data_IF_006320289581
#
_entry.id   IF_006320289581
#
_cell.length_a   1.000
_cell.length_b   1.000
_cell.length_c   1.000
_cell.angle_alpha   90.00
_cell.angle_beta   90.00
_cell.angle_gamma   90.00
#
_symmetry.space_group_name_H-M   'P 1'
#
loop_
_entity.id
_entity.type
_entity.pdbx_description
1 polymer ?
#
# COMPACT_ATOMS: atom_id res chain seq x y z
N UNK A 1 22.31 -12.71 -0.21
CA UNK A 1 21.51 -12.41 -0.55
C UNK A 1 21.63 -12.94 -2.40
N UNK A 2 20.72 -13.37 -3.16
CA UNK A 2 20.21 -13.65 -4.25
C UNK A 2 20.38 -12.53 -5.10
N UNK A 3 21.06 -11.88 -5.94
CA UNK A 3 20.99 -10.44 -7.02
C UNK A 3 20.55 -10.97 -8.19
N UNK A 4 20.24 -10.22 -9.02
CA UNK A 4 19.73 -10.87 -10.01
C UNK A 4 20.15 -9.95 -11.59
N UNK A 5 20.63 -10.03 -12.69
CA UNK A 5 20.89 -9.50 -13.75
C UNK A 5 20.03 -9.52 -14.84
N UNK A 6 19.74 -8.70 -15.85
CA UNK A 6 19.05 -8.59 -17.27
C UNK A 6 18.21 -7.90 -16.44
N UNK A 7 18.00 -7.15 -15.77
CA UNK A 7 16.51 -6.58 -14.89
C UNK A 7 16.56 -5.26 -15.83
N UNK A 8 17.14 -4.56 -16.29
CA UNK A 8 17.36 -3.65 -16.92
C UNK A 8 16.86 -3.68 -18.33
N UNK A 9 17.04 -4.78 -18.70
CA UNK A 9 16.87 -4.59 -20.14
C UNK A 9 15.35 -5.15 -20.51
N UNK A 10 14.90 -6.18 -19.06
CA UNK A 10 13.27 -6.45 -19.23
C UNK A 10 12.61 -5.23 -18.86
N UNK A 11 13.25 -4.37 -18.23
CA UNK A 11 12.56 -2.79 -18.31
C UNK A 11 12.29 -2.15 -19.55
N UNK A 12 13.49 -2.29 -20.17
CA UNK A 12 13.61 -1.45 -21.76
C UNK A 12 13.14 -2.41 -22.97
N UNK A 13 12.40 -3.54 -22.56
CA UNK A 13 11.83 -4.26 -23.81
C UNK A 13 10.32 -3.80 -23.83
N UNK A 14 10.21 -3.65 -25.52
CA UNK A 14 9.07 -2.89 -25.92
C UNK A 14 7.91 -3.30 -25.26
N UNK A 15 8.15 -4.64 -25.35
CA UNK A 15 6.80 -5.34 -24.50
C UNK A 15 5.95 -5.03 -23.62
N UNK A 16 7.20 -4.98 -22.58
CA UNK A 16 6.97 -4.38 -21.07
C UNK A 16 6.31 -2.95 -20.93
N UNK A 17 6.83 -2.03 -21.55
CA UNK A 17 6.74 -0.36 -21.49
C UNK A 17 5.12 -0.37 -22.77
N UNK A 18 5.10 -0.98 -23.07
CA UNK A 18 3.66 -1.59 -23.77
C UNK A 18 2.72 -2.01 -22.61
N UNK A 19 2.92 -2.86 -22.62
CA UNK A 19 1.98 -3.32 -21.03
C UNK A 19 2.40 -2.47 -20.08
N UNK A 20 2.83 -1.80 -19.96
CA UNK A 20 3.23 -0.90 -18.69
C UNK A 20 2.17 0.41 -19.35
N UNK A 21 2.47 1.08 -20.05
CA UNK A 21 1.41 1.94 -20.46
C UNK A 21 0.02 1.66 -20.55
N UNK A 22 -0.60 0.14 -20.84
CA UNK A 22 -2.34 0.02 -20.76
C UNK A 22 -2.29 -0.22 -19.34
N UNK A 23 -1.46 -0.72 -18.76
CA UNK A 23 -1.90 -1.08 -16.65
C UNK A 23 -2.02 0.61 -16.40
N UNK A 24 -1.05 1.48 -16.79
CA UNK A 24 -1.00 2.65 -16.49
C UNK A 24 -3.02 3.58 -17.06
N UNK A 25 -2.97 2.57 -18.17
CA UNK A 25 -3.95 3.99 -18.83
C UNK A 25 -5.42 3.43 -17.59
N UNK A 26 -5.51 2.05 -17.07
CA UNK A 26 -6.57 1.64 -16.77
C UNK A 26 -6.93 2.30 -16.14
N UNK A 27 -8.93 2.72 -16.25
CA UNK A 27 -9.90 3.33 -15.49
C UNK A 27 -9.21 4.77 -15.60
N UNK A 28 -8.45 5.70 -16.63
CA UNK A 28 -8.16 6.87 -16.62
C UNK A 28 -7.74 6.84 -18.26
N UNK A 29 -8.49 6.04 -19.35
CA UNK A 29 -8.53 6.40 -20.61
C UNK A 29 -8.95 7.45 -21.18
N UNK A 30 -9.93 7.99 -20.62
CA UNK A 30 -10.97 9.40 -21.26
C UNK A 30 -10.24 11.01 -20.37
N UNK A 31 -8.71 10.52 -19.97
CA UNK A 31 -8.29 11.66 -19.29
C UNK A 31 -7.34 12.45 -20.63
N UNK A 32 -7.27 13.62 -20.92
CA UNK A 32 -6.95 14.13 -22.21
C UNK A 32 -4.91 13.59 -22.18
N UNK A 33 -4.35 13.65 -20.80
CA UNK A 33 -3.16 13.04 -20.56
C UNK A 33 -2.82 12.23 -21.42
N UNK A 34 -3.73 11.14 -20.67
CA UNK A 34 -3.25 9.55 -21.24
C UNK A 34 -3.88 9.24 -22.45
N UNK A 35 -5.53 10.55 -23.25
CA UNK A 35 -5.51 10.14 -24.89
C UNK A 35 -4.32 10.67 -25.44
N UNK A 36 -3.84 11.65 -25.01
CA UNK A 36 -2.38 12.05 -25.83
C UNK A 36 -1.43 10.81 -26.39
N UNK A 37 -1.04 10.34 -24.79
CA UNK A 37 -0.09 9.35 -25.04
C UNK A 37 0.28 8.07 -25.79
N UNK A 38 -1.50 7.87 -25.22
CA UNK A 38 -2.25 6.51 -26.16
C UNK A 38 -2.03 6.92 -27.80
N UNK A 39 -2.14 7.81 -27.91
CA UNK A 39 -2.25 8.24 -29.28
C UNK A 39 -0.88 8.33 -30.20
N UNK A 40 -0.06 9.19 -29.12
CA UNK A 40 1.51 9.46 -29.67
C UNK A 40 2.30 8.05 -29.47
N UNK A 41 1.65 6.67 -29.14
CA UNK A 41 2.37 5.62 -28.40
C UNK A 41 3.21 5.37 -29.52
N UNK A 42 3.30 4.79 -30.21
CA UNK A 42 4.28 4.64 -31.49
C UNK A 42 5.69 5.21 -31.22
N UNK A 43 5.37 6.68 -31.10
CA UNK A 43 6.97 7.84 -31.08
C UNK A 43 7.14 7.86 -29.43
N UNK A 44 6.41 7.75 -28.69
CA UNK A 44 6.37 8.46 -27.23
C UNK A 44 7.70 6.97 -26.88
N UNK A 45 6.86 5.91 -26.98
CA UNK A 45 7.95 4.80 -26.06
C UNK A 45 8.97 4.52 -26.48
N UNK A 46 8.80 4.47 -28.18
CA UNK A 46 10.63 4.43 -28.28
C UNK A 46 11.28 5.54 -27.66
N UNK A 47 11.13 6.80 -27.50
CA UNK A 47 11.94 7.90 -27.11
C UNK A 47 11.90 7.88 -26.02
N UNK A 48 10.83 7.01 -24.85
CA UNK A 48 11.03 7.05 -23.76
C UNK A 48 11.99 5.92 -23.35
N UNK A 49 12.03 5.10 -24.07
CA UNK A 49 13.02 3.91 -23.93
C UNK A 49 14.45 4.27 -24.68
N UNK A 50 14.86 5.07 -24.80
CA UNK A 50 15.83 5.52 -25.06
C UNK A 50 16.45 6.62 -24.23
N UNK A 51 15.71 7.57 -23.92
CA UNK A 51 15.59 8.18 -22.43
C UNK A 51 16.59 7.39 -21.42
N UNK A 52 15.42 6.23 -21.21
CA UNK A 52 15.72 5.26 -19.96
C UNK A 52 16.94 4.37 -20.49
N UNK A 53 17.36 4.39 -21.52
CA UNK A 53 18.77 3.40 -21.73
C UNK A 53 20.02 4.33 -22.00
N UNK A 54 19.66 5.84 -22.23
CA UNK A 54 21.11 6.63 -22.30
C UNK A 54 20.83 7.15 -20.85
N UNK A 55 20.49 6.97 -19.41
CA UNK A 55 20.38 7.65 -18.90
C UNK A 55 19.71 9.19 -18.33
N UNK A 56 19.37 9.17 -19.44
CA UNK A 56 18.66 11.12 -19.88
C UNK A 56 17.39 11.04 -18.77
N UNK A 57 16.61 10.02 -19.00
CA UNK A 57 15.34 10.07 -17.91
C UNK A 57 15.56 11.25 -17.14
N UNK A 58 14.36 12.23 -16.76
CA UNK A 58 14.25 12.85 -15.54
C UNK A 58 12.38 12.82 -15.22
N UNK A 59 12.38 12.71 -14.22
CA UNK A 59 10.84 12.21 -13.95
C UNK A 59 9.74 14.09 -14.06
N UNK A 60 8.97 14.16 -14.16
CA UNK A 60 8.27 15.30 -14.13
C UNK A 60 8.17 15.55 -12.77
N UNK A 61 7.64 17.32 -12.72
CA UNK A 61 6.54 17.44 -11.36
C UNK A 61 5.80 16.89 -11.04
N UNK A 62 5.08 16.53 -9.83
CA UNK A 62 4.35 15.75 -9.36
C UNK A 62 3.12 17.12 -9.42
N UNK A 63 1.78 16.02 -9.54
CA UNK A 63 0.22 17.39 -9.43
C UNK A 63 -0.05 17.24 -7.76
N UNK A 64 0.00 18.10 -7.08
CA UNK A 64 -0.40 17.20 -5.93
C UNK A 64 -1.78 17.80 -5.36
N UNK A 65 -2.50 17.22 -4.84
CA UNK A 65 -3.54 17.53 -3.98
C UNK A 65 -3.95 17.03 -2.58
N UNK A 66 -4.72 17.73 -2.10
CA UNK A 66 -5.14 17.08 -0.75
C UNK A 66 -6.76 16.05 -0.51
N UNK A 67 -6.47 15.08 -0.40
CA UNK A 67 -7.64 14.47 0.25
C UNK A 67 -8.02 14.29 1.68
N UNK A 68 -9.22 14.23 2.10
CA UNK A 68 -9.77 14.05 3.20
C UNK A 68 -10.23 12.79 3.76
N UNK A 69 -9.73 12.11 3.57
CA UNK A 69 -10.12 10.77 3.90
C UNK A 69 -9.32 9.36 4.51
N UNK A 70 -9.70 9.46 5.97
CA UNK A 70 -10.57 9.87 7.17
C UNK A 70 -9.62 10.88 7.44
N UNK A 71 -7.82 11.42 7.11
CA UNK A 71 -7.44 12.31 7.54
C UNK A 71 -7.14 13.25 6.36
N UNK A 72 -6.11 14.69 6.35
CA UNK A 72 -5.75 14.77 5.20
C UNK A 72 -4.45 14.08 4.91
N UNK A 73 -4.39 14.33 3.75
CA UNK A 73 -3.06 13.29 3.02
C UNK A 73 -3.11 14.29 1.61
N UNK A 74 -1.64 14.85 1.76
CA UNK A 74 -1.03 14.86 0.63
C UNK A 74 -1.16 14.12 -0.77
N UNK A 75 -1.65 13.93 -1.49
CA UNK A 75 -1.40 13.12 -2.60
C UNK A 75 -0.20 13.70 -3.84
N UNK A 76 0.78 13.13 -3.85
CA UNK A 76 1.57 13.37 -5.16
C UNK A 76 1.22 12.42 -6.59
N UNK A 77 0.39 13.07 -7.15
CA UNK A 77 0.37 12.46 -8.76
C UNK A 77 1.17 12.57 -9.79
N UNK A 78 2.46 10.95 -9.75
CA UNK A 78 3.31 11.53 -11.20
C UNK A 78 2.68 11.97 -11.96
N UNK A 79 3.50 12.67 -13.33
CA UNK A 79 3.15 12.88 -15.00
C UNK A 79 2.42 11.49 -15.48
N UNK A 80 1.77 11.50 -15.84
CA UNK A 80 1.33 9.92 -16.91
C UNK A 80 2.53 9.19 -17.56
N UNK A 81 3.24 9.79 -17.93
CA UNK A 81 4.74 9.26 -19.01
C UNK A 81 5.28 8.86 -17.70
N UNK A 82 5.21 9.41 -16.81
CA UNK A 82 6.47 9.04 -15.61
C UNK A 82 5.52 7.59 -15.35
N UNK A 83 3.92 7.64 -14.44
CA UNK A 83 3.67 6.55 -14.27
C UNK A 83 3.85 4.84 -15.32
N UNK A 84 3.98 5.42 -16.65
CA UNK A 84 4.27 4.46 -17.69
C UNK A 84 5.85 3.64 -16.95
N UNK A 85 6.89 4.40 -16.69
CA UNK A 85 7.80 4.17 -16.14
C UNK A 85 7.81 3.10 -14.95
N UNK A 86 6.87 3.76 -13.51
CA UNK A 86 6.62 2.99 -12.70
C UNK A 86 6.43 1.64 -12.74
N UNK A 87 5.20 1.86 -13.83
CA UNK A 87 4.40 0.28 -13.94
C UNK A 87 5.64 -0.24 -14.53
N UNK A 88 6.19 0.02 -15.65
CA UNK A 88 7.70 -0.85 -16.60
C UNK A 88 8.19 -1.26 -15.30
N UNK A 89 9.02 -0.48 -14.30
CA UNK A 89 9.74 -1.12 -13.25
C UNK A 89 8.97 -2.19 -11.91
N UNK A 90 8.04 -1.59 -11.73
CA UNK A 90 7.28 -2.24 -11.22
C UNK A 90 6.83 -3.95 -11.19
N UNK A 91 6.50 -4.01 -13.13
CA UNK A 91 6.22 -5.29 -13.53
C UNK A 91 7.51 -6.07 -13.47
N UNK A 92 8.98 -5.53 -13.29
CA UNK A 92 10.34 -6.46 -13.24
C UNK A 92 10.62 -6.60 -11.55
N UNK A 93 10.20 -5.66 -10.46
CA UNK A 93 11.15 -5.51 -9.46
C UNK A 93 9.99 -6.25 -8.61
N UNK A 94 8.60 -6.03 -8.63
CA UNK A 94 7.39 -6.50 -7.89
C UNK A 94 7.63 -7.93 -7.45
N UNK A 95 7.45 -8.97 -8.97
CA UNK A 95 7.74 -10.28 -8.17
C UNK A 95 9.25 -10.58 -7.38
N UNK A 96 10.29 -10.26 -7.80
CA UNK A 96 11.23 -10.25 -6.70
C UNK A 96 11.30 -9.59 -5.26
N UNK A 97 10.31 -8.53 -5.10
CA UNK A 97 10.44 -8.09 -3.99
C UNK A 97 8.94 -8.85 -3.25
N UNK A 98 8.14 -9.64 -3.80
CA UNK A 98 7.18 -10.26 -3.45
C UNK A 98 7.80 -11.54 -3.05
N UNK A 99 8.60 -12.26 -3.38
CA UNK A 99 9.23 -13.42 -2.66
C UNK A 99 10.04 -13.01 -1.51
N UNK A 100 10.15 -12.02 -1.41
CA UNK A 100 10.94 -11.45 -0.01
C UNK A 100 10.12 -11.27 1.15
N UNK A 101 8.77 -10.91 0.84
CA UNK A 101 7.74 -10.44 2.30
C UNK A 101 7.16 -11.78 2.32
N UNK A 102 6.69 -11.82 3.40
CA UNK A 102 6.42 -12.97 4.47
C UNK A 102 5.18 -13.13 4.00
N UNK A 103 4.31 -14.00 4.18
CA UNK A 103 3.26 -14.82 4.11
C UNK A 103 2.12 -13.46 4.65
N UNK A 104 2.08 -13.39 5.69
CA UNK A 104 1.34 -12.14 6.93
C UNK A 104 1.59 -10.80 6.27
N UNK A 105 1.83 -10.52 5.49
CA UNK A 105 1.53 -9.07 5.02
C UNK A 105 0.98 -8.88 3.91
N UNK A 106 0.21 -7.93 3.82
CA UNK A 106 -1.34 -7.92 3.44
C UNK A 106 -1.49 -6.34 2.52
N UNK A 107 -0.10 -5.67 2.52
CA UNK A 107 -1.18 -4.39 1.55
C UNK A 107 0.03 -3.96 0.81
N UNK A 108 -0.73 -3.67 -0.54
CA UNK A 108 -0.86 -3.78 -1.92
C UNK A 108 0.06 -5.02 -2.86
N UNK A 109 -0.39 -6.14 -2.52
CA UNK A 109 -0.25 -7.66 -2.88
C UNK A 109 -1.30 -8.02 -3.51
N UNK A 110 -1.33 -8.62 -4.75
CA UNK A 110 -2.62 -9.65 -5.27
C UNK A 110 -2.98 -10.35 -4.56
N UNK A 111 -4.18 -11.20 -4.40
CA UNK A 111 -4.30 -12.01 -3.37
C UNK A 111 -4.46 -11.58 -2.30
N UNK A 112 -4.00 -10.33 -1.62
CA UNK A 112 -4.21 -10.16 -0.19
C UNK A 112 -4.91 -9.13 0.31
N UNK A 113 -4.86 -8.00 1.00
CA UNK A 113 -5.39 -6.97 0.44
C UNK A 113 -6.15 -6.92 2.30
N UNK A 114 -7.12 -6.04 2.41
CA UNK A 114 -7.61 -5.70 4.21
C UNK A 114 -8.63 -6.80 4.64
N UNK A 115 -9.61 -6.77 3.54
CA UNK A 115 -10.39 -8.41 4.38
C UNK A 115 -9.74 -9.36 4.55
N UNK A 116 -8.38 -9.88 3.96
CA UNK A 116 -7.99 -11.26 3.58
C UNK A 116 -7.11 -10.85 5.49
N UNK A 117 -6.45 -9.40 5.73
CA UNK A 117 -5.44 -8.82 6.56
C UNK A 117 -6.11 -9.05 8.04
N UNK A 118 -8.10 -8.86 7.96
CA UNK A 118 -8.93 -9.08 9.00
C UNK A 118 -9.43 -10.23 9.72
N UNK A 119 -9.08 -11.17 8.41
CA UNK A 119 -9.79 -12.33 8.89
C UNK A 119 -8.42 -12.99 9.56
N UNK A 120 -7.05 -12.89 8.90
CA UNK A 120 -5.99 -13.30 9.64
C UNK A 120 -5.63 -12.98 11.01
N UNK A 121 -5.88 -11.77 11.30
CA UNK A 121 -6.07 -10.89 12.53
C UNK A 121 -6.53 -11.98 13.29
N UNK A 122 -8.83 -11.84 12.83
CA UNK A 122 -9.19 -12.75 13.96
C UNK A 122 -8.17 -14.04 14.33
N UNK A 123 -7.65 -14.48 13.20
CA UNK A 123 -7.70 -16.32 13.56
C UNK A 123 -6.53 -16.42 13.97
N UNK A 124 -5.68 -15.30 14.64
CA UNK A 124 -4.97 -14.96 15.73
C UNK A 124 -5.47 -14.09 17.13
N UNK A 125 -6.39 -13.63 17.01
CA UNK A 125 -7.41 -13.30 18.27
C UNK A 125 -7.85 -14.81 18.83
N UNK A 126 -8.37 -15.90 18.19
CA UNK A 126 -9.03 -16.85 18.34
C UNK A 126 -8.02 -17.62 19.26
N UNK A 127 -6.66 -17.59 19.11
CA UNK A 127 -5.57 -18.57 19.59
C UNK A 127 -4.77 -17.79 20.99
N UNK A 128 -4.55 -16.63 20.84
CA UNK A 128 -3.87 -15.26 21.89
C UNK A 128 -4.56 -14.78 22.77
N UNK A 129 -4.14 -14.97 23.87
CA UNK A 129 -4.54 -13.99 25.12
C UNK A 129 -4.52 -12.54 25.13
N UNK A 130 -3.22 -11.97 24.17
CA UNK A 130 -2.96 -10.59 24.35
C UNK A 130 -2.51 -10.23 22.68
N UNK A 131 -2.79 -8.60 22.56
CA UNK A 131 -2.13 -8.13 20.63
C UNK A 131 -1.49 -6.76 21.02
N UNK A 132 -0.62 -6.52 20.55
CA UNK A 132 -0.23 -4.94 20.46
C UNK A 132 -0.13 -4.58 19.54
N UNK A 133 -0.74 -3.86 18.88
CA UNK A 133 -1.19 -2.76 17.95
C UNK A 133 -0.37 -1.54 18.27
N UNK A 134 0.03 -1.72 16.46
CA UNK A 134 1.19 -0.36 16.74
C UNK A 134 1.39 0.22 15.04
N UNK A 135 1.54 1.24 15.28
CA UNK A 135 1.62 2.39 13.65
C UNK A 135 3.27 3.09 13.36
N UNK A 136 3.44 3.51 12.44
CA UNK A 136 4.71 3.99 12.27
C UNK A 136 4.66 5.61 11.61
N UNK A 137 5.02 6.43 12.74
CA UNK A 137 4.82 7.56 12.48
C UNK A 137 5.32 8.20 11.53
N UNK A 138 4.87 8.95 9.97
CA UNK A 138 4.70 9.57 9.26
C UNK A 138 5.46 8.64 8.40
N UNK A 139 5.06 7.39 8.20
CA UNK A 139 5.54 6.49 7.69
C UNK A 139 6.17 6.49 6.24
N UNK A 140 5.36 7.44 5.15
CA UNK A 140 5.87 7.40 3.74
C UNK A 140 6.93 9.01 4.17
N UNK A 141 6.57 9.52 4.71
CA UNK A 141 7.52 11.08 4.45
C UNK A 141 8.90 10.30 5.92
N UNK A 142 9.09 9.23 5.97
CA UNK A 142 10.23 8.83 7.07
C UNK A 142 11.35 8.00 6.62
N UNK A 143 10.30 7.48 5.23
CA UNK A 143 11.21 6.71 4.51
C UNK A 143 12.80 6.75 3.92
N UNK A 144 14.10 6.67 4.83
CA UNK A 144 15.55 7.16 4.57
C UNK A 144 16.06 6.27 2.79
N UNK A 145 16.32 7.59 1.90
CA UNK A 145 16.55 7.33 0.65
C UNK A 145 18.13 6.32 0.41
N UNK A 146 19.00 6.31 1.47
CA UNK A 146 20.20 5.92 1.29
C UNK A 146 20.07 4.05 1.83
N UNK A 147 19.04 3.97 2.91
CA UNK A 147 18.69 2.65 3.90
C UNK A 147 17.48 2.01 2.39
N UNK A 148 16.92 2.91 1.68
CA UNK A 148 16.12 2.21 0.84
C UNK A 148 16.71 1.49 -0.37
N UNK A 149 17.63 2.60 -0.97
CA UNK A 149 18.42 2.63 -2.11
C UNK A 149 19.56 0.76 -1.71
N UNK A 150 19.99 0.85 -0.67
CA UNK A 150 20.41 -0.16 -0.17
C UNK A 150 20.16 -1.61 -0.28
N UNK A 151 18.89 -1.19 -0.07
CA UNK A 151 17.68 -2.66 -0.02
C UNK A 151 17.46 -2.93 -1.60
N UNK A 152 17.19 -2.13 -2.48
CA UNK A 152 17.39 -2.10 -4.05
C UNK A 152 18.33 -2.35 -4.53
N UNK A 153 19.66 -2.14 -4.05
CA UNK A 153 20.32 -2.23 -5.13
C UNK A 153 20.80 -3.30 -4.72
N UNK A 154 20.83 -4.26 -3.44
CA UNK A 154 20.49 -5.68 -2.94
C UNK A 154 20.08 -6.63 -3.82
N UNK A 155 18.65 -5.99 -4.40
CA UNK A 155 18.12 -6.90 -5.68
C UNK A 155 18.96 -6.96 -6.48
N UNK A 156 19.33 -6.27 -7.72
CA UNK A 156 19.74 -5.74 -8.87
C UNK A 156 21.57 -5.36 -8.65
N UNK A 157 22.11 -5.76 -9.59
CA UNK A 157 23.87 -5.65 -10.24
C UNK A 157 24.19 -4.69 -11.22
N UNK A 158 23.30 -4.20 -11.51
CA UNK A 158 23.11 -3.61 -13.21
C UNK A 158 23.23 -1.75 -12.82
N UNK A 159 24.35 -1.50 -13.07
CA UNK A 159 24.19 0.10 -12.69
C UNK A 159 23.31 0.87 -13.36
N UNK A 160 22.86 0.92 -14.61
CA UNK A 160 21.87 1.64 -15.05
C UNK A 160 20.51 1.64 -14.25
N UNK A 161 20.26 0.10 -14.00
CA UNK A 161 18.69 0.34 -12.95
C UNK A 161 19.41 0.63 -11.65
N UNK A 162 20.18 0.60 -11.28
CA UNK A 162 20.59 1.61 -9.80
C UNK A 162 20.49 3.06 -9.94
N UNK A 163 21.01 3.37 -11.11
CA UNK A 163 20.75 4.95 -11.56
C UNK A 163 19.30 5.28 -11.84
N UNK A 164 18.77 4.39 -12.81
CA UNK A 164 16.90 5.03 -12.42
C UNK A 164 16.24 4.78 -11.33
N UNK A 165 16.65 3.73 -10.36
CA UNK A 165 16.34 3.51 -9.11
C UNK A 165 16.39 4.51 -7.93
N UNK A 166 17.29 5.29 -7.91
CA UNK A 166 17.58 6.56 -7.46
C UNK A 166 17.07 7.56 -8.01
N UNK A 167 16.85 7.58 -9.16
CA UNK A 167 16.17 8.86 -9.79
C UNK A 167 14.76 9.05 -9.72
N UNK A 168 14.15 7.46 -9.18
CA UNK A 168 12.64 7.69 -8.80
C UNK A 168 12.63 7.62 -6.94
N UNK A 169 13.70 7.14 -6.31
CA UNK A 169 13.41 7.22 -5.31
C UNK A 169 13.70 8.64 -4.84
N UNK A 170 14.61 9.88 -5.44
CA UNK A 170 15.08 10.77 -4.78
C UNK A 170 14.33 11.88 -5.71
N UNK A 171 13.10 11.36 -6.52
CA UNK A 171 12.92 12.84 -6.99
C UNK A 171 11.32 13.13 -5.91
N UNK A 172 10.63 13.70 -5.61
CA UNK A 172 11.13 15.33 -6.03
C UNK A 172 11.68 15.81 -5.13
N UNK A 173 12.43 15.16 -4.12
CA UNK A 173 13.39 15.87 -2.58
C UNK A 173 14.03 14.68 -2.43
N UNK A 174 15.67 14.43 -2.68
CA UNK A 174 16.30 13.72 -2.17
C UNK A 174 16.30 13.73 -0.86
N UNK A 175 16.80 12.72 0.20
CA UNK A 175 17.34 11.62 1.74
C UNK A 175 16.37 11.63 2.10
N UNK A 176 14.89 12.19 2.15
CA UNK A 176 13.94 10.96 2.75
C UNK A 176 12.51 11.38 2.66
N UNK A 177 11.79 10.25 2.14
CA UNK A 177 10.35 10.07 2.28
C UNK A 177 10.16 9.59 0.44
N UNK A 178 8.81 8.79 0.89
CA UNK A 178 8.37 8.72 -0.73
C UNK A 178 7.29 9.57 -0.81
N UNK A 179 7.13 9.80 -2.15
CA UNK A 179 5.24 10.35 -2.57
C UNK A 179 4.05 9.05 -2.32
N UNK A 180 3.72 9.90 -1.62
CA UNK A 180 2.06 9.16 -1.44
C UNK A 180 0.98 9.61 -2.66
N UNK A 181 0.77 8.05 -3.28
CA UNK A 181 0.01 8.09 -4.31
C UNK A 181 1.20 6.98 -6.18
N UNK A 182 1.94 6.82 -5.45
CA UNK A 182 3.15 6.24 -7.12
C UNK A 182 2.52 4.71 -6.67
N UNK A 183 2.80 3.58 -7.81
CA UNK A 183 3.12 2.46 -7.83
C UNK A 183 4.35 1.80 -6.98
N UNK A 184 5.86 2.47 -7.50
CA UNK A 184 6.52 2.36 -7.04
C UNK A 184 6.75 2.21 -5.71
N UNK A 185 6.41 4.11 -5.21
CA UNK A 185 6.59 3.82 -3.44
C UNK A 185 5.77 2.85 -2.64
N UNK A 186 4.68 2.13 -3.45
CA UNK A 186 3.78 1.27 -2.55
C UNK A 186 4.64 -0.29 -2.64
N UNK A 187 5.47 -0.43 -3.10
CA UNK A 187 6.57 -1.36 -3.59
C UNK A 187 7.44 -1.54 -2.40
N UNK A 188 7.98 -0.05 -2.66
CA UNK A 188 9.49 0.43 -2.11
C UNK A 188 8.92 0.34 -0.42
N UNK A 189 8.25 0.60 0.12
CA UNK A 189 7.56 0.94 1.49
C UNK A 189 7.46 -0.29 2.01
N UNK A 190 6.65 -1.67 1.37
CA UNK A 190 6.69 -2.96 1.64
C UNK A 190 8.32 -3.55 1.75
N UNK A 191 8.97 -3.23 1.08
CA UNK A 191 10.57 -3.76 0.98
C UNK A 191 11.39 -3.10 2.13
N UNK A 192 10.78 -1.59 2.26
CA UNK A 192 11.61 -1.03 3.34
C UNK A 192 11.31 -2.03 4.81
N UNK A 193 10.39 -2.47 5.12
CA UNK A 193 10.01 -3.01 6.39
C UNK A 193 9.82 -4.11 6.63
N UNK A 194 10.83 -4.94 5.30
CA UNK A 194 11.11 -6.29 5.17
C UNK A 194 11.64 -7.03 6.48
N UNK A 195 12.41 -6.33 6.91
CA UNK A 195 13.46 -6.14 7.69
C UNK A 195 13.26 -6.79 9.56
N UNK A 196 11.84 -6.25 9.68
CA UNK A 196 11.10 -5.46 10.96
C UNK A 196 10.17 -7.28 10.65
N UNK A 197 9.92 -7.28 9.62
CA UNK A 197 8.82 -8.77 9.44
C UNK A 197 9.70 -10.11 9.60
N UNK A 198 10.89 -10.22 9.23
CA UNK A 198 11.61 -11.22 9.17
C UNK A 198 12.27 -11.26 10.99
N UNK A 199 12.13 -10.83 11.51
CA UNK A 199 12.96 -10.32 12.78
C UNK A 199 11.64 -10.56 13.78
N UNK A 200 10.56 -10.19 13.53
CA UNK A 200 9.62 -10.82 14.11
C UNK A 200 9.02 -11.66 14.05
N UNK A 201 8.93 -12.74 13.28
CA UNK A 201 8.68 -14.08 12.64
C UNK A 201 10.07 -15.08 12.78
N UNK A 202 11.44 -14.55 12.70
CA UNK A 202 12.54 -15.74 12.66
C UNK A 202 13.37 -15.40 14.05
N UNK A 203 13.35 -14.01 14.56
CA UNK A 203 14.45 -13.94 15.57
C UNK A 203 13.58 -13.69 16.81
N UNK A 204 12.27 -13.33 16.76
CA UNK A 204 11.33 -13.08 17.92
C UNK A 204 10.43 -14.16 18.16
N UNK A 205 9.89 -14.58 16.74
CA UNK A 205 9.49 -16.01 16.74
C UNK A 205 7.60 -15.78 17.26
N UNK A 206 7.50 -14.57 17.23
CA UNK A 206 6.65 -14.31 17.54
C UNK A 206 5.40 -15.03 16.84
N UNK A 207 4.38 -15.62 17.84
CA UNK A 207 3.38 -16.77 17.07
C UNK A 207 2.29 -16.25 15.98
N UNK A 208 1.76 -14.27 16.10
CA UNK A 208 0.74 -14.11 15.90
C UNK A 208 1.03 -13.01 15.11
N UNK A 209 1.51 -12.72 13.64
CA UNK A 209 1.95 -11.49 13.20
C UNK A 209 0.95 -10.97 12.18
N UNK A 210 0.91 -9.98 11.57
CA UNK A 210 -0.10 -9.57 10.36
C UNK A 210 0.74 -7.68 10.52
N UNK A 211 0.99 -7.18 9.09
CA UNK A 211 1.23 -6.33 8.61
C UNK A 211 0.40 -5.87 7.80
N UNK A 212 -0.14 -4.98 7.16
CA UNK A 212 -0.75 -3.70 6.65
C UNK A 212 -0.09 -2.40 6.28
N UNK A 213 0.96 -2.60 5.38
CA UNK A 213 1.83 -1.22 5.12
C UNK A 213 2.63 -1.07 6.76
N UNK A 214 2.33 0.19 7.33
CA UNK A 214 2.56 0.75 8.22
C UNK A 214 1.98 0.31 9.73
N UNK A 215 1.09 -0.15 9.41
CA UNK A 215 0.55 -0.72 10.33
C UNK A 215 0.45 -2.06 10.59
N UNK A 216 0.98 -2.55 12.06
CA UNK A 216 1.48 -3.85 12.91
C UNK A 216 0.59 -4.22 13.70
N UNK A 217 0.44 -5.67 13.78
CA UNK A 217 -0.94 -5.86 14.81
C UNK A 217 0.30 -7.43 15.05
N UNK A 218 0.08 -7.69 16.36
CA UNK A 218 0.98 -8.98 17.22
C UNK A 218 0.72 -9.49 18.02
N UNK A 219 0.23 -11.15 18.03
CA UNK A 219 -0.20 -11.25 19.65
C UNK A 219 0.88 -12.62 20.03
N UNK A 220 0.62 -12.69 21.40
CA UNK A 220 0.83 -13.30 22.15
C UNK A 220 0.46 -14.04 23.37
N UNK A 221 0.43 -14.81 23.99
CA UNK A 221 -0.05 -15.29 25.36
C UNK A 221 -0.19 -14.64 26.19
N UNK A 222 1.11 -13.82 26.84
CA UNK A 222 1.11 -12.62 27.77
C UNK A 222 1.34 -11.52 27.02
N UNK A 223 1.46 -10.60 28.05
CA UNK A 223 1.28 -9.17 27.91
C UNK A 223 2.81 -8.54 28.30
N UNK A 224 3.46 -9.53 29.25
CA UNK A 224 4.93 -9.15 29.41
C UNK A 224 5.73 -9.48 28.14
N UNK A 225 5.41 -10.57 27.19
CA UNK A 225 6.09 -10.58 25.75
C UNK A 225 6.26 -9.52 24.95
N UNK A 226 4.93 -9.10 24.72
CA UNK A 226 4.71 -7.78 24.09
C UNK A 226 4.91 -6.54 24.55
N UNK A 227 5.01 -6.52 25.46
CA UNK A 227 5.72 -5.12 26.38
C UNK A 227 7.46 -5.16 25.43
N UNK A 228 8.00 -6.21 26.19
CA UNK A 228 9.53 -6.48 25.79
C UNK A 228 9.50 -5.79 24.13
N UNK A 229 8.87 -6.82 23.32
CA UNK A 229 9.00 -6.65 22.11
C UNK A 229 8.75 -5.16 21.49
N UNK A 230 7.59 -4.70 22.11
CA UNK A 230 7.30 -3.04 21.69
C UNK A 230 8.68 -2.50 22.08
N UNK A 231 9.48 -2.13 22.98
CA UNK A 231 10.91 -2.14 23.51
C UNK A 231 11.96 -2.24 22.32
N UNK A 232 11.72 -3.67 21.71
CA UNK A 232 12.66 -3.87 20.69
C UNK A 232 12.53 -3.95 19.55
N UNK A 233 11.56 -3.68 19.31
CA UNK A 233 10.62 -2.99 18.01
C UNK A 233 11.31 -1.88 17.81
N UNK A 234 11.37 -0.94 18.72
CA UNK A 234 11.51 0.72 18.90
C UNK A 234 13.29 0.99 18.42
N UNK A 235 13.98 -0.07 19.22
CA UNK A 235 15.27 0.02 19.19
C UNK A 235 15.66 -0.38 17.72
N UNK A 236 14.57 -1.82 17.41
CA UNK A 236 15.57 -1.85 15.79
C UNK A 236 15.08 -0.66 15.20
N UNK A 237 14.04 -0.20 14.89
CA UNK A 237 13.35 0.84 13.86
C UNK A 237 14.41 1.73 13.94
N UNK A 238 14.43 2.73 15.21
CA UNK A 238 15.59 3.63 15.03
C UNK A 238 16.88 3.58 14.98
N UNK A 239 17.39 2.26 15.13
CA UNK A 239 18.65 1.93 14.43
C UNK A 239 19.41 1.19 13.68
N UNK A 240 17.85 0.71 12.70
CA UNK A 240 17.69 0.08 11.46
C UNK A 240 17.75 0.60 10.31
N UNK A 241 16.33 1.33 10.87
CA UNK A 241 15.56 1.79 9.49
C UNK A 241 15.46 3.42 9.57
N UNK A 242 15.76 4.21 11.31
CA UNK A 242 15.73 5.66 10.77
C UNK A 242 13.82 5.93 11.01
N UNK A 243 13.78 5.27 11.72
CA UNK A 243 12.18 5.08 11.88
C UNK A 243 11.69 4.92 13.36
N UNK A 244 10.25 5.52 13.76
CA UNK A 244 10.14 5.76 15.09
C UNK A 244 8.62 5.30 15.24
N UNK A 245 7.96 4.37 16.38
CA UNK A 245 6.72 4.06 16.33
C UNK A 245 5.90 5.15 17.00
N UNK A 246 4.48 4.96 16.59
CA UNK A 246 3.55 5.98 17.13
C UNK A 246 2.98 5.97 18.31
N UNK A 247 3.71 6.23 19.26
CA UNK A 247 3.53 5.82 20.38
C UNK A 247 1.78 6.16 21.13
N UNK A 248 1.12 7.45 20.25
CA UNK A 248 0.12 7.16 20.80
C UNK A 248 -1.18 6.78 20.20
N UNK A 249 -0.57 5.67 19.72
CA UNK A 249 -1.08 4.55 18.08
C UNK A 249 -0.90 2.73 19.00
N UNK A 250 0.65 3.03 19.59
CA UNK A 250 1.01 1.89 20.27
C UNK A 250 0.28 1.31 21.38
N UNK A 251 -0.60 0.22 21.34
CA UNK A 251 -2.00 -0.75 22.53
C UNK A 251 -1.32 -1.98 22.33
N UNK A 252 -0.96 -2.05 23.74
CA UNK A 252 -1.12 -3.88 24.16
C UNK A 252 -2.11 -3.89 25.53
N UNK A 253 -3.44 -4.79 24.73
CA UNK A 253 -4.54 -5.31 25.36
C UNK A 253 -4.81 -6.53 25.09
N UNK A 254 -6.15 -7.11 26.07
CA UNK A 254 -6.48 -8.12 26.02
C UNK A 254 -7.09 -8.27 24.37
N UNK A 255 -7.47 -9.64 23.85
CA UNK A 255 -8.11 -9.68 22.70
C UNK A 255 -9.78 -9.53 22.68
N UNK A 256 -10.01 -9.72 24.31
CA UNK A 256 -11.05 -9.30 24.98
C UNK A 256 -12.05 -8.23 24.31
N UNK A 257 -11.12 -6.98 24.61
CA UNK A 257 -11.41 -6.04 24.51
C UNK A 257 -11.71 -5.35 22.95
N UNK A 258 -11.03 -6.20 21.68
CA UNK A 258 -11.28 -6.31 20.73
C UNK A 258 -10.23 -5.07 20.20
N UNK A 259 -9.26 -5.85 19.27
CA UNK A 259 -8.09 -4.74 18.54
C UNK A 259 -8.44 -3.81 17.62
N UNK A 260 -8.45 -2.23 17.29
CA UNK A 260 -8.66 -1.95 16.16
C UNK A 260 -7.94 -1.74 15.23
N UNK A 261 -8.52 -2.70 14.24
CA UNK A 261 -7.27 -2.95 12.85
C UNK A 261 -8.11 -2.73 11.63
N UNK A 262 -7.85 -1.60 10.49
CA UNK A 262 -8.09 -1.15 9.11
C UNK A 262 -9.75 -0.66 9.49
N UNK A 263 -10.31 0.10 10.06
CA UNK A 263 -11.50 0.63 10.47
C UNK A 263 -12.34 -0.68 10.82
N UNK A 264 -11.88 -1.64 11.29
CA UNK A 264 -12.78 -2.63 12.29
C UNK A 264 -12.44 -2.90 13.62
N UNK A 265 -12.88 -3.40 14.42
CA UNK A 265 -12.51 -3.90 15.71
C UNK A 265 -12.59 -5.38 15.39
N UNK A 266 -11.55 -6.26 16.07
CA UNK A 266 -11.00 -7.58 15.89
C UNK A 266 -11.61 -8.14 17.00
N UNK A 267 -12.54 -9.06 16.97
CA UNK A 267 -12.43 -9.94 18.44
C UNK A 267 -12.10 -11.57 17.87
N UNK A 268 -12.56 -12.30 19.22
CA UNK A 268 -12.08 -13.65 18.68
C UNK A 268 -12.95 -14.02 17.64
N UNK A 269 -14.15 -14.17 17.79
CA UNK A 269 -15.59 -14.46 17.66
C UNK A 269 -16.53 -13.38 16.86
N UNK A 270 -15.83 -12.05 16.72
CA UNK A 270 -16.41 -11.09 16.17
C UNK A 270 -15.52 -10.16 15.02
N UNK A 271 -15.77 -9.66 14.06
CA UNK A 271 -15.22 -8.23 13.42
C UNK A 271 -16.17 -7.22 13.38
N UNK A 272 -15.75 -6.07 14.32
CA UNK A 272 -16.93 -5.10 14.13
C UNK A 272 -16.68 -3.61 13.59
N UNK A 273 -17.14 -2.92 12.64
CA UNK A 273 -17.04 -2.01 11.90
C UNK A 273 -17.12 -0.81 13.09
N UNK A 274 -16.29 -0.20 12.93
CA UNK A 274 -15.94 0.88 13.46
C UNK A 274 -16.44 2.20 13.15
N UNK A 275 -17.18 2.57 14.29
CA UNK A 275 -18.48 3.55 14.03
C UNK A 275 -18.28 5.13 13.29
N UNK A 276 -16.74 5.55 13.34
CA UNK A 276 -16.44 6.50 12.27
C UNK A 276 -16.58 6.25 10.73
N UNK A 277 -16.24 5.04 10.53
CA UNK A 277 -16.23 4.26 9.20
C UNK A 277 -17.50 4.33 8.51
N UNK A 278 -18.16 3.27 9.77
CA UNK A 278 -19.77 2.94 9.85
C UNK A 278 -20.85 4.60 9.50
N UNK A 279 -20.46 5.92 9.69
CA UNK A 279 -21.24 6.87 9.67
C UNK A 279 -20.52 7.78 8.45
N UNK A 280 -19.33 7.65 7.97
CA UNK A 280 -18.73 8.00 6.57
C UNK A 280 -19.61 7.02 5.77
N UNK A 281 -19.75 5.79 5.67
CA UNK A 281 -20.56 5.23 4.69
C UNK A 281 -21.75 5.46 4.49
N UNK A 282 -22.29 5.54 5.41
CA UNK A 282 -24.01 6.30 5.81
C UNK A 282 -24.17 7.54 4.88
N UNK A 283 -23.16 8.88 4.82
CA UNK A 283 -22.78 9.66 4.88
C UNK A 283 -22.95 9.59 2.61
N UNK A 284 -22.28 8.81 2.90
CA UNK A 284 -21.51 8.84 1.24
C UNK A 284 -23.03 7.85 0.50
N UNK A 285 -23.33 6.84 1.27
CA UNK A 285 -25.22 6.33 0.19
C UNK A 285 -25.77 7.20 0.55
N UNK A 286 -26.56 8.59 1.67
CA UNK A 286 -27.05 9.09 1.72
C UNK A 286 -27.16 10.00 0.54
N UNK A 287 -25.62 11.17 0.24
CA UNK A 287 -25.29 11.61 -0.95
C UNK A 287 -25.75 11.21 -2.14
N UNK A 288 -25.69 9.83 -2.52
CA UNK A 288 -25.61 8.99 -4.15
C UNK A 288 -26.80 8.89 -3.95
N UNK A 289 -27.69 8.66 -3.13
CA UNK A 289 -29.92 8.64 -3.39
C UNK A 289 -30.05 10.13 -3.68
N UNK A 290 -29.67 11.09 -2.70
CA UNK A 290 -29.65 12.44 -3.30
C UNK A 290 -29.13 12.81 -4.94
N UNK A 291 -28.17 12.21 -5.71
CA UNK A 291 -27.60 12.69 -6.61
C UNK A 291 -28.67 11.39 -7.57
N UNK A 292 -29.06 10.69 -7.37
CA UNK A 292 -29.73 9.76 -8.01
C UNK A 292 -30.93 10.30 -8.31
N UNK A 293 -31.72 10.94 -7.56
CA UNK A 293 -32.96 11.79 -7.45
C UNK A 293 -32.90 12.58 -8.07
N UNK A 294 -31.84 13.94 -7.99
CA UNK A 294 -31.55 14.63 -8.73
C UNK A 294 -31.38 14.71 -10.40
N UNK A 295 -31.33 13.36 -10.74
CA UNK A 295 -30.17 12.89 -12.28
C UNK A 295 -29.29 13.30 -11.98
N UNK A 296 -28.27 13.19 -10.94
CA UNK A 296 -27.22 13.66 -11.45
C UNK A 296 -26.06 12.47 -11.92
N UNK A 297 -26.74 11.43 -11.62
CA UNK A 297 -26.49 9.83 -11.53
C UNK A 297 -27.43 9.04 -11.83
N UNK A 298 -26.79 7.91 -12.76
CA UNK A 298 -27.87 6.77 -13.01
C UNK A 298 -27.63 5.89 -12.02
N UNK A 299 -28.88 4.74 -12.12
CA UNK A 299 -29.10 3.47 -10.84
C UNK A 299 -28.08 3.06 -11.08
N UNK A 300 -27.01 2.84 -12.18
CA UNK A 300 -25.72 1.83 -12.26
C UNK A 300 -24.97 2.02 -10.90
N UNK A 301 -24.09 3.36 -11.04
CA UNK A 301 -23.58 4.31 -10.09
C UNK A 301 -23.83 4.26 -9.30
N UNK A 302 -25.46 4.09 -8.48
CA UNK A 302 -25.69 4.28 -7.65
C UNK A 302 -25.41 2.36 -6.57
N UNK A 303 -26.06 1.59 -7.66
CA UNK A 303 -26.00 0.49 -7.50
C UNK A 303 -24.01 -0.12 -6.55
N UNK A 304 -23.57 0.23 -7.80
CA UNK A 304 -21.93 0.35 -7.83
C UNK A 304 -20.99 0.83 -6.50
N UNK A 305 -21.92 2.05 -5.87
CA UNK A 305 -21.75 2.26 -4.78
C UNK A 305 -22.17 1.47 -3.61
N UNK A 306 -23.62 1.05 -3.43
CA UNK A 306 -24.26 -0.05 -2.56
C UNK A 306 -23.03 -0.97 -2.39
N UNK A 307 -22.94 -1.93 -3.86
CA UNK A 307 -21.82 -3.04 -4.03
C UNK A 307 -20.75 -2.76 -2.95
N UNK A 308 -20.28 -1.71 -3.38
CA UNK A 308 -18.68 -1.19 -3.02
C UNK A 308 -19.24 -1.07 -1.41
N UNK A 309 -19.91 -0.83 -0.87
CA UNK A 309 -20.23 -0.32 0.81
C UNK A 309 -20.74 -1.91 1.38
N UNK A 310 -21.48 -2.64 0.82
CA UNK A 310 -21.73 -3.75 1.51
C UNK A 310 -20.47 -5.10 1.16
N UNK A 311 -20.26 -4.95 -0.34
CA UNK A 311 -19.28 -5.91 -0.17
C UNK A 311 -17.97 -6.37 1.24
N UNK A 312 -17.44 -5.93 1.83
CA UNK A 312 -16.67 -6.13 2.54
C UNK A 312 -17.86 -6.85 3.80
N UNK A 313 -18.84 -6.06 4.07
CA UNK A 313 -19.51 -7.11 5.21
C UNK A 313 -19.93 -8.06 5.03
N UNK A 314 -20.50 -8.68 3.62
CA UNK A 314 -20.36 -9.74 2.71
C UNK A 314 -19.35 -10.82 2.43
N UNK A 315 -18.33 -10.59 2.57
CA UNK A 315 -17.00 -10.74 2.49
C UNK A 315 -16.55 -11.70 3.86
N UNK A 316 -16.77 -11.05 4.52
CA UNK A 316 -16.28 -11.02 6.18
C UNK A 316 -17.68 -12.21 7.14
N UNK A 317 -18.49 -12.30 6.16
CA UNK A 317 -19.82 -12.92 6.48
C UNK A 317 -20.08 -12.38 7.96
N UNK A 318 -20.85 -10.99 7.95
CA UNK A 318 -21.11 -10.13 8.95
C UNK A 318 -22.39 -9.17 8.21
N UNK A 319 -23.77 -9.75 8.83
CA UNK A 319 -24.62 -8.44 8.94
C UNK A 319 -25.39 -8.00 7.60
N UNK A 320 -26.65 -7.57 7.39
CA UNK A 320 -27.35 -7.29 6.51
C UNK A 320 -26.47 -6.33 5.95
N UNK A 321 -27.12 -6.08 4.95
CA UNK A 321 -25.94 -4.99 3.98
C UNK A 321 -26.43 -3.50 4.31
N UNK A 322 -26.05 -2.46 4.26
CA UNK A 322 -26.77 -1.42 4.55
C UNK A 322 -27.84 -0.90 3.49
N UNK A 323 -29.19 -1.42 3.40
CA UNK A 323 -30.13 -0.93 2.49
C UNK A 323 -29.75 0.24 1.97
N UNK A 324 -30.30 0.86 0.92
CA UNK A 324 -30.82 2.05 0.58
C UNK A 324 -31.85 2.10 1.16
N UNK A 325 -32.38 3.43 1.08
CA UNK A 325 -33.94 4.28 1.27
C UNK A 325 -35.01 3.89 -0.30
N UNK A 326 -33.77 3.57 -0.99
CA UNK A 326 -34.49 3.62 -2.67
C UNK A 326 -34.00 2.60 -2.65
N UNK A 327 -35.16 1.73 -3.28
CA UNK A 327 -35.40 0.51 -4.31
C UNK A 327 -35.32 0.98 -5.62
N UNK A 328 -33.94 0.15 -5.63
CA UNK A 328 -33.36 0.60 -7.17
C UNK A 328 -33.24 -0.73 -8.22
#
# INVERSE_FOLDING_TARGET
MKSYGGLFERILDPANLDAALERAARGKRERAPVQRLLAERATALPRLREELAAGTYRPRPYEQFSICDPKPRRISCAHFRDRVVHHAVCAVLAPLIERRLIADNYACREGKGSHRALLRAQGFARRHGWYLKTDIRRYYDSIDHVILLAKLYALCREPALRRLLAVIVEHPIPGKGLPIGNLTSQWFANLYLDEVDHWVREVERIPGYVRYMDDLALWAHDKERLFALAADLRALLAARLALELKEERTLIAPVGEGMPFLGWRVYPGLLRQQGPRLRRQRRLLVRREAQYLAGEIGADKLQDCVRALAGPRKFLGYGEPLRSTIDV
#
